data_IF_834472881546
#
_entry.id   IF_834472881546
#
_cell.length_a   1.000
_cell.length_b   1.000
_cell.length_c   1.000
_cell.angle_alpha   90.00
_cell.angle_beta   90.00
_cell.angle_gamma   90.00
#
_symmetry.space_group_name_H-M   'P 1'
#
loop_
_entity.id
_entity.type
_entity.pdbx_description
1 polymer ?
#
# COMPACT_ATOMS: atom_id res chain seq x y z
N UNK A 1 5.26 -30.03 59.51
CA UNK A 1 4.39 -29.88 58.39
C UNK A 1 6.11 -29.86 57.82
N UNK A 2 6.21 -30.84 56.61
CA UNK A 2 7.84 -30.73 55.60
C UNK A 2 7.44 -30.71 54.79
N UNK A 3 7.63 -28.99 53.88
CA UNK A 3 7.64 -28.49 52.88
C UNK A 3 8.50 -29.65 51.88
N UNK A 4 7.69 -29.59 50.75
CA UNK A 4 8.49 -30.16 49.64
C UNK A 4 8.86 -29.30 48.94
N UNK A 5 10.01 -28.78 48.52
CA UNK A 5 10.75 -28.17 47.76
C UNK A 5 10.51 -28.32 46.22
N UNK A 6 10.49 -27.60 45.40
CA UNK A 6 10.15 -27.74 43.71
C UNK A 6 11.42 -28.48 43.07
N UNK A 7 11.30 -29.41 42.62
CA UNK A 7 12.77 -29.72 41.80
C UNK A 7 12.43 -29.17 40.00
N UNK A 8 13.16 -28.48 39.65
CA UNK A 8 13.32 -28.08 38.78
C UNK A 8 14.44 -29.25 37.63
N UNK A 9 14.09 -29.31 36.36
CA UNK A 9 14.41 -30.16 35.53
C UNK A 9 14.61 -29.69 34.21
N UNK A 10 16.19 -29.20 33.87
CA UNK A 10 16.36 -28.44 32.26
C UNK A 10 16.34 -30.01 31.49
N UNK A 11 15.39 -29.55 30.05
CA UNK A 11 15.64 -30.81 29.06
C UNK A 11 15.87 -29.84 28.25
N UNK A 12 17.10 -30.35 27.70
CA UNK A 12 17.92 -29.86 26.98
C UNK A 12 17.35 -31.38 25.20
N UNK A 13 17.11 -30.81 24.00
CA UNK A 13 17.13 -31.40 23.05
C UNK A 13 17.51 -30.49 22.10
N UNK A 14 18.20 -31.27 20.89
CA UNK A 14 18.40 -31.34 19.68
C UNK A 14 17.49 -30.72 18.26
N UNK A 15 16.93 -30.13 17.71
CA UNK A 15 15.94 -29.72 16.87
C UNK A 15 16.61 -29.80 15.18
N UNK A 16 16.84 -30.33 14.16
CA UNK A 16 16.47 -30.03 12.80
C UNK A 16 15.36 -28.83 12.84
N UNK A 17 16.45 -27.56 12.12
CA UNK A 17 16.20 -26.35 11.37
C UNK A 17 15.86 -26.55 9.88
N UNK A 18 14.77 -27.06 9.55
CA UNK A 18 14.76 -27.10 7.99
C UNK A 18 14.81 -25.46 7.85
N UNK A 19 15.16 -25.37 6.36
CA UNK A 19 15.73 -23.73 6.35
C UNK A 19 14.61 -23.55 5.85
N UNK A 20 14.10 -21.78 6.27
CA UNK A 20 12.91 -21.48 5.82
C UNK A 20 13.06 -21.31 4.04
N UNK A 21 12.18 -22.10 3.57
CA UNK A 21 11.70 -21.92 1.88
C UNK A 21 11.24 -20.41 1.82
N UNK A 22 12.50 -19.50 1.26
CA UNK A 22 11.75 -18.53 0.72
C UNK A 22 10.27 -18.32 0.21
N UNK A 23 9.19 -18.22 0.70
CA UNK A 23 7.79 -18.02 0.31
C UNK A 23 7.91 -17.22 -1.41
N UNK A 24 7.99 -17.86 -2.56
CA UNK A 24 7.14 -17.20 -3.52
C UNK A 24 6.70 -15.63 -3.77
N UNK A 25 6.82 -14.94 -2.91
CA UNK A 25 5.53 -13.71 -2.46
C UNK A 25 4.79 -14.12 -2.41
N UNK A 26 3.69 -12.66 -3.13
CA UNK A 26 2.31 -12.35 -3.92
C UNK A 26 1.97 -13.04 -5.16
N UNK A 27 0.99 -14.06 -4.91
CA UNK A 27 0.59 -14.30 -6.12
C UNK A 27 -0.10 -13.64 -7.15
N UNK A 28 -0.57 -12.27 -8.24
CA UNK A 28 -1.29 -12.22 -9.01
C UNK A 28 -2.55 -12.72 -8.90
N UNK A 29 -3.78 -11.59 -9.12
CA UNK A 29 -5.06 -12.15 -8.89
C UNK A 29 -4.80 -12.82 -10.26
N UNK A 30 -6.22 -13.66 -10.07
CA UNK A 30 -6.08 -14.10 -12.01
C UNK A 30 -6.98 -13.50 -13.05
N UNK A 31 -6.58 -13.73 -14.08
CA UNK A 31 -7.07 -12.94 -15.11
C UNK A 31 -8.46 -13.37 -15.58
N UNK A 32 -8.85 -14.62 -15.21
CA UNK A 32 -9.85 -15.12 -15.95
C UNK A 32 -11.19 -14.26 -14.63
N UNK A 33 -10.77 -13.35 -13.86
CA UNK A 33 -12.03 -12.48 -12.79
C UNK A 33 -12.64 -10.93 -13.73
N UNK A 34 -13.84 -11.05 -13.50
CA UNK A 34 -14.10 -9.95 -14.29
C UNK A 34 -13.46 -8.61 -13.86
N UNK A 35 -13.01 -7.53 -14.18
CA UNK A 35 -12.49 -6.14 -13.69
C UNK A 35 -13.56 -4.66 -14.05
N UNK A 36 -13.95 -4.27 -12.99
CA UNK A 36 -14.10 -3.45 -13.10
C UNK A 36 -13.14 -1.96 -12.67
N UNK A 37 -13.46 -1.02 -13.61
CA UNK A 37 -12.58 -0.11 -13.46
C UNK A 37 -13.11 1.43 -13.12
N UNK A 38 -12.50 2.43 -12.22
CA UNK A 38 -13.26 3.19 -11.61
C UNK A 38 -11.79 4.29 -11.65
N UNK A 39 -12.10 5.55 -12.55
CA UNK A 39 -11.20 6.20 -12.08
C UNK A 39 -11.59 7.64 -11.12
N UNK A 40 -10.52 7.71 -10.35
CA UNK A 40 -10.56 8.48 -9.33
C UNK A 40 -9.81 10.03 -9.40
N UNK A 41 -10.82 11.05 -10.21
CA UNK A 41 -10.24 12.35 -10.30
C UNK A 41 -9.85 12.79 -9.01
N UNK A 42 -8.63 13.67 -8.67
CA UNK A 42 -8.30 14.72 -7.70
C UNK A 42 -9.12 15.46 -7.16
N UNK A 43 -9.59 15.74 -6.22
CA UNK A 43 -10.75 16.96 -5.62
C UNK A 43 -9.87 18.65 -6.19
N UNK A 44 -8.67 18.28 -6.73
CA UNK A 44 -8.62 19.80 -7.04
C UNK A 44 -8.43 20.19 -8.48
N UNK A 45 -8.88 21.31 -9.18
CA UNK A 45 -8.99 22.16 -10.30
C UNK A 45 -7.16 21.46 -11.04
N UNK A 46 -7.81 20.37 -11.87
CA UNK A 46 -6.67 19.90 -12.73
C UNK A 46 -6.51 20.54 -14.20
N UNK A 47 -6.92 22.04 -14.28
CA UNK A 47 -7.11 22.81 -15.77
C UNK A 47 -5.59 23.30 -15.95
N UNK A 48 -5.04 22.45 -17.29
CA UNK A 48 -3.98 23.27 -17.40
C UNK A 48 -2.55 22.39 -16.66
N UNK A 49 -3.14 21.00 -16.14
CA UNK A 49 -2.27 20.49 -15.47
C UNK A 49 -1.90 19.23 -16.42
N UNK A 50 -0.58 18.78 -16.76
CA UNK A 50 -0.76 17.63 -17.40
C UNK A 50 -0.39 15.97 -16.70
N UNK A 51 -1.23 15.39 -16.99
CA UNK A 51 -0.84 13.83 -16.66
C UNK A 51 0.08 12.69 -16.89
N UNK A 52 1.16 12.83 -15.92
CA UNK A 52 2.13 11.88 -15.65
C UNK A 52 2.11 10.87 -15.96
N UNK A 53 1.23 9.99 -15.07
CA UNK A 53 1.42 8.48 -15.26
C UNK A 53 0.02 8.29 -14.19
N UNK A 54 -0.52 6.98 -14.13
CA UNK A 54 -1.27 6.68 -13.06
C UNK A 54 -0.98 5.79 -12.24
N UNK A 55 -1.54 5.91 -11.05
CA UNK A 55 -1.39 4.56 -9.88
C UNK A 55 -2.82 3.80 -9.77
N UNK A 56 -2.73 2.89 -10.02
CA UNK A 56 -3.59 1.89 -10.18
C UNK A 56 -3.63 0.79 -9.40
N UNK A 57 -4.46 0.43 -8.72
CA UNK A 57 -5.22 -0.47 -7.08
C UNK A 57 -6.26 -1.34 -7.56
N UNK A 58 -5.76 -2.72 -7.13
CA UNK A 58 -6.75 -3.94 -7.61
C UNK A 58 -6.92 -4.53 -6.36
N UNK A 59 -8.27 -4.45 -6.48
CA UNK A 59 -9.08 -5.33 -5.01
C UNK A 59 -10.00 -6.11 -5.42
N UNK A 60 -10.03 -7.12 -4.64
CA UNK A 60 -10.54 -8.54 -4.92
C UNK A 60 -12.19 -8.09 -3.91
N UNK A 61 -13.32 -8.23 -4.61
CA UNK A 61 -14.57 -8.14 -4.58
C UNK A 61 -15.00 -9.53 -4.41
N UNK A 62 -16.15 -9.48 -3.25
CA UNK A 62 -17.45 -10.43 -3.83
C UNK A 62 -18.53 -10.16 -3.03
N UNK A 63 -19.30 -10.16 -4.14
CA UNK A 63 -20.87 -10.17 -4.11
C UNK A 63 -21.61 -11.53 -3.98
N UNK A 64 -22.52 -12.28 -3.42
CA UNK A 64 -22.74 -13.63 -3.25
C UNK A 64 -23.38 -14.37 -4.21
N UNK A 65 -22.64 -14.04 -5.23
CA UNK A 65 -23.17 -14.71 -6.58
C UNK A 65 -21.12 -14.55 -7.29
N UNK A 66 -20.68 -13.74 -6.97
CA UNK A 66 -19.44 -13.80 -8.14
C UNK A 66 -18.54 -12.90 -7.52
N UNK A 67 -17.20 -12.68 -7.92
CA UNK A 67 -15.56 -12.46 -7.63
C UNK A 67 -15.51 -11.66 -8.76
N UNK A 68 -14.99 -10.25 -7.98
CA UNK A 68 -14.61 -9.47 -9.38
C UNK A 68 -13.39 -8.53 -8.72
N UNK A 69 -12.77 -8.46 -9.50
CA UNK A 69 -11.25 -6.98 -9.59
C UNK A 69 -11.87 -5.81 -9.65
N UNK A 70 -12.28 -4.80 -8.27
CA UNK A 70 -12.42 -3.50 -8.81
C UNK A 70 -10.83 -2.70 -8.66
N UNK A 71 -10.70 -2.30 -9.80
CA UNK A 71 -9.45 -1.48 -10.09
C UNK A 71 -9.78 -0.08 -10.20
N UNK A 72 -8.96 0.62 -8.61
CA UNK A 72 -8.65 2.22 -9.34
C UNK A 72 -7.83 2.53 -9.66
N UNK A 73 -8.24 3.72 -10.90
CA UNK A 73 -6.64 4.25 -11.52
C UNK A 73 -7.27 5.90 -10.76
N UNK A 74 -5.93 5.67 -9.88
CA UNK A 74 -5.93 7.24 -10.00
C UNK A 74 -4.57 8.17 -10.93
N UNK A 75 -4.93 8.70 -11.70
CA UNK A 75 -4.20 9.95 -12.46
C UNK A 75 -3.52 10.60 -11.74
N UNK A 76 -2.32 10.91 -11.97
CA UNK A 76 -0.96 11.66 -11.17
C UNK A 76 -0.82 12.77 -12.30
N UNK A 77 -1.19 14.20 -11.68
CA UNK A 77 -0.85 15.29 -12.41
C UNK A 77 -0.08 16.06 -12.42
N UNK A 78 0.83 16.94 -12.92
CA UNK A 78 2.02 17.72 -12.85
C UNK A 78 1.47 19.44 -13.38
N UNK A 79 1.49 20.60 -12.18
CA UNK A 79 1.04 21.43 -12.22
C UNK A 79 2.65 21.60 -13.39
N UNK A 80 2.61 23.13 -14.78
CA UNK A 80 3.65 22.98 -15.63
C UNK A 80 5.06 24.46 -14.51
N UNK A 81 6.10 23.56 -14.05
CA UNK A 81 7.34 24.56 -13.91
C UNK A 81 7.39 25.62 -13.82
N UNK A 82 7.48 26.19 -15.25
CA UNK A 82 7.53 27.67 -15.90
C UNK A 82 6.37 28.74 -15.33
N UNK A 83 5.43 28.35 -14.14
CA UNK A 83 4.91 29.53 -13.58
C UNK A 83 5.40 29.80 -12.30
N UNK A 84 5.86 29.05 -11.58
CA UNK A 84 6.77 29.54 -10.33
C UNK A 84 7.53 31.11 -10.04
N UNK A 85 7.65 31.99 -10.69
CA UNK A 85 8.28 33.20 -10.77
C UNK A 85 7.78 34.07 -10.29
N UNK A 86 6.82 33.91 -9.48
CA UNK A 86 5.72 35.34 -9.17
C UNK A 86 5.76 35.38 -7.91
N UNK A 87 5.83 35.87 -6.89
CA UNK A 87 4.92 36.23 -5.32
C UNK A 87 6.00 35.22 -4.44
N UNK A 88 7.02 35.12 -3.69
CA UNK A 88 7.65 35.25 -2.33
C UNK A 88 8.01 36.55 -2.33
N UNK A 89 7.00 37.75 -1.64
CA UNK A 89 7.37 38.94 -1.11
C UNK A 89 7.90 38.83 0.66
N UNK A 90 9.47 38.30 0.31
CA UNK A 90 9.62 38.17 1.29
C UNK A 90 9.60 39.08 2.88
N UNK A 91 8.72 39.07 3.85
CA UNK A 91 8.41 39.71 4.69
C UNK A 91 9.55 40.75 5.60
N UNK A 92 8.89 42.00 5.46
CA UNK A 92 9.75 42.73 5.94
C UNK A 92 9.11 42.66 7.61
N UNK A 93 9.86 42.04 8.19
CA UNK A 93 9.39 41.73 10.02
C UNK A 93 9.86 42.76 10.30
N UNK A 94 8.74 43.72 11.05
CA UNK A 94 9.42 45.09 11.70
C UNK A 94 10.26 44.41 13.01
N UNK A 95 11.32 44.82 13.42
CA UNK A 95 12.00 44.50 14.83
C UNK A 95 11.23 45.22 15.58
#
# INVERSE_FOLDING_TARGET
MSGKGNVTKTITYTREKKGRKNHPGRIPLPDHLPVEEIVLEPEEDTTGMKCIGREVTDQLELVPAKFFIKRFIRPKYIRNINTYRRHCPTARLPY
#
